data_IF_338304021953
#
_entry.id   IF_338304021953
#
_cell.length_a   1.000
_cell.length_b   1.000
_cell.length_c   1.000
_cell.angle_alpha   90.00
_cell.angle_beta   90.00
_cell.angle_gamma   90.00
#
_symmetry.space_group_name_H-M   'P 1'
#
loop_
_entity.id
_entity.type
_entity.pdbx_description
1 polymer ?
#
# COMPACT_ATOMS: atom_id res chain seq x y z
N UNK A 1 -2.44 37.15 2.22
CA UNK A 1 -3.35 36.40 1.37
C UNK A 1 -2.03 36.26 0.23
N UNK A 2 -2.33 34.80 -0.59
CA UNK A 2 -1.35 33.49 -0.88
C UNK A 2 -2.24 33.85 -2.25
N UNK A 3 -1.21 34.30 -3.49
CA UNK A 3 -1.40 33.98 -4.98
C UNK A 3 -2.19 32.39 -5.42
N UNK A 4 -1.38 31.66 -4.51
CA UNK A 4 -2.02 30.52 -4.91
C UNK A 4 -1.70 29.58 -4.19
N UNK A 5 -2.82 28.15 -4.13
CA UNK A 5 -2.69 27.39 -3.19
C UNK A 5 -2.84 25.76 -4.04
N UNK A 6 -1.99 25.18 -3.58
CA UNK A 6 -1.61 23.41 -4.36
C UNK A 6 -1.96 22.55 -3.15
N UNK A 7 -2.90 21.78 -3.45
CA UNK A 7 -3.39 20.82 -2.26
C UNK A 7 -3.53 19.40 -2.78
N UNK A 8 -1.98 18.99 -2.49
CA UNK A 8 -1.73 17.53 -2.77
C UNK A 8 -2.75 16.41 -1.99
N UNK A 9 -2.95 15.33 -2.60
CA UNK A 9 -3.98 13.80 -1.86
C UNK A 9 -4.98 15.15 -1.18
N UNK A 10 -5.92 16.16 -2.56
CA UNK A 10 -6.55 16.38 -1.75
C UNK A 10 -8.33 15.89 -1.74
N UNK A 11 -8.15 14.56 -1.89
CA UNK A 11 -9.10 13.53 -1.49
C UNK A 11 -9.71 13.50 -0.31
N UNK A 12 -8.71 13.53 0.78
CA UNK A 12 -8.15 13.45 1.99
C UNK A 12 -8.80 14.84 2.70
N UNK A 13 -9.42 16.12 2.36
CA UNK A 13 -9.58 17.17 2.49
C UNK A 13 -11.12 16.77 2.93
N UNK A 14 -12.18 16.31 2.13
CA UNK A 14 -13.15 16.00 2.91
C UNK A 14 -13.31 15.29 4.29
N UNK A 15 -12.70 14.73 5.02
CA UNK A 15 -12.66 14.02 6.50
C UNK A 15 -13.42 12.61 6.35
N UNK A 16 -14.21 13.13 7.12
CA UNK A 16 -15.76 11.90 7.66
C UNK A 16 -16.33 12.38 8.02
N UNK A 17 -17.84 11.87 7.83
CA UNK A 17 -18.93 12.27 8.03
C UNK A 17 -19.22 13.43 8.94
N UNK A 18 -18.63 12.92 10.53
CA UNK A 18 -18.53 13.32 11.74
C UNK A 18 -17.76 14.25 12.14
N UNK A 19 -16.39 13.63 11.09
CA UNK A 19 -15.12 14.86 11.78
C UNK A 19 -14.56 15.35 10.21
N UNK A 20 -14.02 16.69 10.95
CA UNK A 20 -13.61 17.78 9.98
C UNK A 20 -12.33 17.49 9.67
N UNK A 21 -11.54 17.64 8.81
CA UNK A 21 -9.95 16.82 9.16
C UNK A 21 -8.99 18.45 9.48
N UNK A 22 -7.77 18.75 9.76
CA UNK A 22 -6.64 19.36 10.02
C UNK A 22 -6.73 20.37 8.20
N UNK A 23 -6.60 19.35 6.84
CA UNK A 23 -6.93 19.58 6.10
C UNK A 23 -7.98 20.84 5.79
N UNK A 24 -8.94 20.16 6.33
CA UNK A 24 -10.07 21.12 6.17
C UNK A 24 -10.26 22.98 6.75
N UNK A 25 -9.74 21.95 7.90
CA UNK A 25 -9.76 23.49 9.06
C UNK A 25 -8.41 24.50 8.34
N UNK A 26 -7.17 24.23 7.95
CA UNK A 26 -6.03 25.22 7.60
C UNK A 26 -6.63 25.42 5.99
N UNK A 27 -7.21 24.67 5.18
CA UNK A 27 -7.85 25.32 3.95
C UNK A 27 -8.96 26.29 3.68
N UNK A 28 -9.77 26.12 5.05
CA UNK A 28 -10.90 27.45 5.57
C UNK A 28 -10.11 28.51 5.90
N UNK A 29 -8.83 28.30 6.31
CA UNK A 29 -8.00 29.37 7.12
C UNK A 29 -7.24 30.24 6.41
N UNK A 30 -6.72 29.63 5.40
CA UNK A 30 -5.63 29.97 4.21
C UNK A 30 -6.57 30.79 3.10
N UNK A 31 -6.64 32.24 2.95
CA UNK A 31 -6.96 33.02 2.33
C UNK A 31 -6.26 32.84 0.39
N UNK A 32 -6.53 32.47 -0.52
CA UNK A 32 -5.73 32.38 -1.86
C UNK A 32 -6.54 32.76 -2.86
N UNK A 33 -5.56 33.69 -4.08
CA UNK A 33 -6.65 33.48 -5.17
C UNK A 33 -6.82 32.48 -6.32
N UNK A 34 -6.14 31.78 -6.08
CA UNK A 34 -6.32 30.47 -6.35
C UNK A 34 -6.47 29.20 -5.87
N UNK A 35 -7.25 27.90 -5.87
CA UNK A 35 -7.02 27.04 -4.82
C UNK A 35 -6.83 25.58 -6.01
N UNK A 36 -6.04 24.90 -5.67
CA UNK A 36 -5.98 23.72 -6.81
C UNK A 36 -5.68 22.42 -6.16
N UNK A 37 -6.40 21.42 -6.55
CA UNK A 37 -6.62 20.44 -5.45
C UNK A 37 -5.74 19.16 -7.04
N UNK A 38 -4.57 18.15 -6.11
CA UNK A 38 -4.02 17.07 -6.62
C UNK A 38 -4.63 16.09 -6.35
N UNK A 39 -4.62 15.23 -6.81
CA UNK A 39 -5.24 13.51 -6.86
C UNK A 39 -5.06 12.21 -7.65
N UNK A 40 -4.39 11.48 -7.61
CA UNK A 40 -4.96 10.26 -8.34
C UNK A 40 -6.14 9.83 -8.07
N UNK A 41 -6.77 9.97 -6.98
CA UNK A 41 -7.76 9.20 -6.27
C UNK A 41 -9.17 10.09 -6.54
N UNK A 42 -9.73 10.67 -7.13
CA UNK A 42 -11.00 12.04 -7.01
C UNK A 42 -12.05 10.98 -6.81
N UNK A 43 -11.94 9.47 -7.04
CA UNK A 43 -13.31 8.55 -6.44
C UNK A 43 -13.98 8.63 -4.81
N UNK A 44 -14.40 8.62 -4.15
CA UNK A 44 -14.86 8.57 -2.78
C UNK A 44 -15.88 7.50 -3.00
N UNK A 45 -16.09 6.30 -2.16
CA UNK A 45 -17.23 5.34 -2.54
C UNK A 45 -18.61 5.99 -1.25
N UNK A 46 -17.67 6.47 -0.23
CA UNK A 46 -18.94 7.54 1.21
C UNK A 46 -19.57 8.62 0.43
N UNK A 47 -19.27 9.60 -1.34
CA UNK A 47 -19.90 10.19 -1.55
C UNK A 47 -19.38 11.86 -1.25
N UNK A 48 -18.40 11.56 0.10
CA UNK A 48 -17.71 13.11 0.81
C UNK A 48 -16.83 13.41 -0.38
N UNK A 49 -16.64 13.03 -2.02
CA UNK A 49 -15.72 14.20 -2.45
C UNK A 49 -16.74 15.09 -2.95
N UNK A 50 -17.61 15.93 -2.42
CA UNK A 50 -18.73 16.88 -2.56
C UNK A 50 -17.68 17.58 -1.92
N UNK A 51 -17.76 17.65 -0.25
CA UNK A 51 -17.13 18.19 0.39
C UNK A 51 -15.50 18.82 -0.31
N UNK A 52 -14.64 18.04 -1.04
CA UNK A 52 -13.84 18.45 -1.69
C UNK A 52 -13.94 19.34 -2.31
N UNK A 53 -15.21 19.15 -3.50
CA UNK A 53 -15.62 19.83 -4.49
C UNK A 53 -15.69 21.02 -4.18
N UNK A 54 -16.81 21.14 -2.87
CA UNK A 54 -17.02 22.72 -2.38
C UNK A 54 -15.84 23.83 -1.56
N UNK A 55 -14.73 23.20 -1.62
CA UNK A 55 -13.38 24.20 -0.99
C UNK A 55 -12.98 24.00 -2.34
N UNK A 56 -12.68 23.27 -3.25
CA UNK A 56 -11.37 23.75 -4.18
C UNK A 56 -11.97 23.55 -5.62
N UNK A 57 -13.59 23.48 -5.62
CA UNK A 57 -13.93 22.92 -7.09
C UNK A 57 -14.21 22.16 -7.74
N UNK A 58 -14.27 22.17 -8.99
CA UNK A 58 -14.88 20.71 -9.98
C UNK A 58 -13.04 20.26 -10.05
N UNK A 59 -13.51 18.80 -10.39
CA UNK A 59 -12.30 18.56 -11.79
C UNK A 59 -12.03 18.88 -12.89
N UNK A 60 -10.90 19.68 -13.29
CA UNK A 60 -10.93 20.69 -13.89
C UNK A 60 -9.79 20.52 -15.52
N UNK A 61 -9.20 19.11 -15.23
CA UNK A 61 -8.22 18.40 -15.79
C UNK A 61 -7.90 16.80 -15.46
N UNK A 62 -8.05 15.80 -15.90
CA UNK A 62 -7.46 14.40 -16.26
C UNK A 62 -6.37 14.03 -17.16
N UNK A 63 -5.09 14.13 -16.14
CA UNK A 63 -4.44 13.40 -16.88
C UNK A 63 -4.68 12.13 -17.73
N UNK A 64 -4.42 11.88 -19.44
CA UNK A 64 -4.70 10.88 -19.86
C UNK A 64 -4.15 9.73 -19.77
N UNK A 65 -4.66 8.80 -19.76
CA UNK A 65 -4.40 7.07 -19.45
C UNK A 65 -2.94 6.83 -20.04
N UNK A 66 -3.04 7.21 -21.08
CA UNK A 66 -1.84 7.15 -22.09
C UNK A 66 -0.44 7.91 -21.87
N UNK A 67 -0.83 9.19 -21.12
CA UNK A 67 0.56 9.63 -20.49
C UNK A 67 1.03 9.27 -19.46
N UNK A 68 0.33 8.59 -18.81
CA UNK A 68 0.61 7.98 -17.32
C UNK A 68 1.33 6.85 -17.81
N UNK A 69 1.11 5.93 -18.42
CA UNK A 69 1.21 4.75 -18.66
C UNK A 69 2.95 4.59 -19.79
N UNK A 70 2.91 5.71 -20.35
CA UNK A 70 4.08 5.66 -21.14
C UNK A 70 5.38 6.13 -20.03
N UNK A 71 4.97 6.29 -18.81
CA UNK A 71 5.93 7.08 -17.94
C UNK A 71 6.38 5.65 -16.77
N UNK A 72 5.47 5.00 -16.32
CA UNK A 72 5.31 3.73 -15.68
C UNK A 72 5.40 2.38 -16.37
N UNK A 73 5.84 1.68 -15.47
CA UNK A 73 6.11 0.10 -16.10
C UNK A 73 4.90 -0.82 -15.64
N UNK A 74 4.33 -1.61 -16.38
CA UNK A 74 3.28 -2.21 -16.48
C UNK A 74 3.91 -3.17 -15.17
N UNK A 75 2.63 -3.54 -14.30
CA UNK A 75 3.10 -4.57 -12.98
C UNK A 75 2.45 -5.73 -13.19
N UNK A 76 3.39 -7.17 -13.54
CA UNK A 76 2.81 -8.18 -12.72
C UNK A 76 1.96 -8.87 -11.81
N UNK A 77 0.82 -8.85 -11.05
CA UNK A 77 0.42 -9.68 -10.29
C UNK A 77 0.21 -10.87 -10.32
N UNK A 78 0.56 -11.39 -9.04
CA UNK A 78 1.14 -12.99 -9.24
C UNK A 78 -0.14 -12.86 -7.81
N UNK A 79 -1.55 -13.76 -8.09
CA UNK A 79 -2.32 -14.35 -6.84
C UNK A 79 -1.22 -15.52 -6.53
N UNK A 80 -1.53 -15.91 -4.93
CA UNK A 80 -0.88 -16.87 -4.44
C UNK A 80 -1.85 -17.52 -3.48
N UNK A 81 -2.41 -18.27 -3.82
CA UNK A 81 -3.17 -19.74 -2.84
C UNK A 81 -2.71 -20.06 -1.63
N UNK A 82 -2.94 -19.22 -0.70
CA UNK A 82 -2.28 -19.63 0.75
C UNK A 82 -2.66 -21.22 1.47
N UNK A 83 -3.95 -22.04 0.61
CA UNK A 83 -4.85 -22.61 1.30
C UNK A 83 -5.62 -22.51 2.78
N UNK A 84 -5.80 -21.52 3.11
CA UNK A 84 -5.97 -21.07 4.93
C UNK A 84 -7.33 -20.60 4.30
N UNK A 85 -8.24 -21.73 5.36
CA UNK A 85 -9.71 -21.99 4.87
C UNK A 85 -10.31 -21.10 6.39
N UNK A 86 -11.78 -21.26 5.97
CA UNK A 86 -12.42 -20.49 7.34
C UNK A 86 -12.27 -21.31 8.25
N UNK A 87 -11.85 -20.60 9.93
CA UNK A 87 -11.81 -21.32 10.64
C UNK A 87 -12.64 -20.97 12.10
N UNK A 88 -12.99 -21.55 12.89
CA UNK A 88 -13.73 -21.30 14.39
C UNK A 88 -13.24 -20.21 14.82
N UNK A 89 -11.38 -20.34 14.75
CA UNK A 89 -10.96 -19.04 15.92
C UNK A 89 -10.96 -18.04 15.83
N UNK A 90 -11.56 -17.26 14.08
CA UNK A 90 -11.91 -15.53 14.31
C UNK A 90 -13.16 -15.99 14.12
N UNK A 91 -14.44 -16.54 14.62
CA UNK A 91 -15.73 -16.54 14.47
C UNK A 91 -15.99 -16.06 15.59
N UNK A 92 -16.95 -15.31 16.10
CA UNK A 92 -17.72 -14.72 17.03
C UNK A 92 -18.80 -15.57 17.45
N UNK A 93 -19.32 -15.53 18.88
CA UNK A 93 -19.96 -16.43 19.14
C UNK A 93 -21.74 -16.82 18.21
N UNK A 94 -21.85 -15.18 17.40
CA UNK A 94 -22.84 -15.80 16.57
C UNK A 94 -22.65 -15.80 14.97
N UNK A 95 -21.85 -16.72 14.75
CA UNK A 95 -20.85 -17.43 13.83
C UNK A 95 -20.34 -15.96 12.65
N UNK A 96 -20.68 -14.83 13.13
CA UNK A 96 -19.84 -13.95 11.95
C UNK A 96 -18.55 -14.17 12.33
N UNK A 97 -18.04 -13.33 11.23
CA UNK A 97 -16.07 -13.11 10.74
C UNK A 97 -15.62 -12.25 11.96
N UNK A 98 -15.00 -12.42 12.89
CA UNK A 98 -14.43 -11.24 13.56
C UNK A 98 -13.07 -11.01 12.58
N UNK A 99 -13.00 -9.94 12.22
CA UNK A 99 -11.85 -9.28 11.21
C UNK A 99 -10.81 -9.53 12.07
N UNK A 100 -10.40 -8.25 13.17
CA UNK A 100 -9.40 -8.62 13.93
C UNK A 100 -9.34 -9.92 14.46
N UNK A 101 -10.04 -10.83 14.90
CA UNK A 101 -9.31 -12.27 15.04
C UNK A 101 -8.72 -12.71 13.76
N UNK A 102 -9.30 -13.13 12.79
CA UNK A 102 -9.34 -13.27 11.36
C UNK A 102 -7.72 -13.07 11.14
N UNK A 103 -7.63 -11.25 11.23
CA UNK A 103 -5.92 -10.75 10.88
C UNK A 103 -4.86 -11.62 11.65
N UNK A 104 -5.68 -11.46 12.82
CA UNK A 104 -4.44 -12.24 13.54
C UNK A 104 -4.03 -13.69 13.67
N UNK A 105 -4.96 -14.44 13.04
CA UNK A 105 -4.93 -15.54 12.76
C UNK A 105 -3.96 -16.19 11.55
N UNK A 106 -4.52 -15.07 10.60
CA UNK A 106 -3.82 -15.05 9.36
C UNK A 106 -2.23 -14.86 9.73
N UNK A 107 -2.02 -14.10 10.13
CA UNK A 107 -0.82 -13.08 10.70
C UNK A 107 0.23 -14.00 11.06
N UNK A 108 -0.41 -15.18 12.29
CA UNK A 108 0.03 -15.87 12.78
C UNK A 108 0.46 -17.59 12.24
N UNK A 109 -0.02 -18.07 10.85
CA UNK A 109 -0.85 -19.00 10.42
C UNK A 109 0.45 -19.59 9.75
N UNK A 110 1.24 -20.38 10.51
CA UNK A 110 2.83 -21.16 9.59
C UNK A 110 3.24 -21.33 8.45
N UNK A 111 1.95 -21.94 7.72
CA UNK A 111 2.57 -22.53 6.37
C UNK A 111 2.37 -21.48 5.38
N UNK A 112 1.43 -20.21 5.68
CA UNK A 112 1.10 -19.60 5.39
C UNK A 112 1.77 -18.36 5.20
N UNK A 113 2.86 -18.28 6.60
CA UNK A 113 3.97 -17.45 6.51
C UNK A 113 5.35 -17.82 6.09
N UNK A 114 5.23 -19.67 6.18
CA UNK A 114 6.12 -20.11 5.20
C UNK A 114 6.24 -19.68 3.71
N UNK A 115 5.17 -20.06 3.17
CA UNK A 115 4.68 -19.48 1.63
C UNK A 115 5.22 -17.89 1.20
N UNK A 116 4.74 -17.34 2.26
CA UNK A 116 5.56 -15.68 2.04
C UNK A 116 7.14 -16.04 1.94
N UNK A 117 7.39 -16.56 3.24
CA UNK A 117 8.90 -16.42 3.02
C UNK A 117 9.86 -17.66 1.87
N UNK A 118 9.22 -18.11 1.42
CA UNK A 118 9.27 -18.92 -0.25
C UNK A 118 9.95 -17.76 -1.05
N UNK A 119 8.44 -16.89 -0.88
CA UNK A 119 8.79 -15.79 -2.14
C UNK A 119 9.65 -14.70 -2.44
N UNK A 120 9.92 -14.57 -0.45
CA UNK A 120 11.22 -13.68 -0.43
C UNK A 120 12.20 -14.59 -0.58
N UNK A 121 13.11 -15.53 -0.05
CA UNK A 121 14.26 -15.96 -0.52
C UNK A 121 14.40 -15.98 -2.11
N UNK A 122 13.40 -16.54 -2.55
CA UNK A 122 13.59 -16.77 -4.48
C UNK A 122 13.48 -15.48 -4.97
N UNK A 123 13.55 -13.73 -4.56
CA UNK A 123 13.63 -12.73 -4.81
C UNK A 123 14.82 -12.05 -4.44
N UNK A 124 15.54 -12.96 -3.54
CA UNK A 124 16.80 -12.46 -3.20
C UNK A 124 17.36 -11.26 -3.74
N UNK A 125 17.63 -11.01 -4.97
CA UNK A 125 18.35 -10.08 -5.99
C UNK A 125 17.81 -9.03 -6.28
N UNK A 126 15.94 -9.01 -5.86
CA UNK A 126 14.76 -7.47 -6.39
C UNK A 126 15.46 -6.96 -4.82
N UNK A 127 14.98 -5.65 -5.57
CA UNK A 127 14.63 -4.98 -4.16
C UNK A 127 12.93 -5.14 -3.60
N UNK A 128 12.69 -5.17 -2.98
CA UNK A 128 11.55 -6.25 -1.90
C UNK A 128 10.81 -5.04 -1.21
N UNK A 129 9.15 -5.33 -1.43
CA UNK A 129 8.62 -4.33 -0.01
C UNK A 129 7.52 -4.93 -0.09
N UNK A 130 7.90 -5.76 1.32
CA UNK A 130 6.46 -6.31 2.26
C UNK A 130 5.45 -5.54 3.13
N UNK A 131 4.71 -5.63 2.50
CA UNK A 131 3.04 -4.82 3.82
C UNK A 131 2.30 -5.50 4.31
N UNK A 132 2.44 -5.22 5.47
CA UNK A 132 1.85 -5.66 6.01
C UNK A 132 0.50 -4.33 6.83
N UNK A 133 -0.89 -5.00 7.66
CA UNK A 133 -1.45 -4.36 8.48
C UNK A 133 -0.93 -4.28 10.13
N UNK A 134 -0.52 -5.29 10.07
CA UNK A 134 0.11 -5.65 11.97
C UNK A 134 1.76 -5.59 12.02
N UNK A 135 2.68 -4.77 12.42
CA UNK A 135 3.51 -4.31 12.83
C UNK A 135 4.23 -6.03 13.43
N UNK A 136 3.84 -6.63 14.72
CA UNK A 136 4.00 -8.04 14.69
C UNK A 136 4.61 -8.95 13.59
N UNK A 137 3.41 -8.70 12.57
CA UNK A 137 3.47 -9.73 11.67
C UNK A 137 4.85 -8.92 10.68
N UNK A 138 4.97 -8.12 10.42
CA UNK A 138 6.58 -7.75 9.51
C UNK A 138 7.56 -7.95 10.61
N UNK A 139 7.64 -7.69 12.18
CA UNK A 139 8.78 -8.40 12.77
C UNK A 139 9.18 -10.00 12.64
N UNK A 140 7.81 -10.58 12.47
CA UNK A 140 8.14 -12.02 12.47
C UNK A 140 8.73 -12.66 11.48
N UNK A 141 8.51 -11.75 9.80
CA UNK A 141 9.03 -11.86 8.61
C UNK A 141 10.23 -11.27 8.83
N UNK A 142 10.69 -10.52 9.19
CA UNK A 142 11.73 -9.76 9.19
C UNK A 142 12.64 -11.03 9.92
N UNK A 143 12.20 -11.59 11.40
CA UNK A 143 13.01 -12.29 11.89
C UNK A 143 13.15 -14.18 11.07
N UNK A 144 12.81 -14.05 10.45
CA UNK A 144 12.70 -15.30 9.50
C UNK A 144 13.62 -15.27 8.60
N UNK A 145 14.18 -14.51 8.67
CA UNK A 145 15.25 -13.72 7.37
C UNK A 145 16.30 -14.28 7.87
N UNK A 146 17.25 -15.01 6.95
CA UNK A 146 18.41 -15.94 6.76
C UNK A 146 19.44 -14.25 7.67
N UNK A 147 20.71 -14.58 8.14
CA UNK A 147 20.94 -13.65 8.87
C UNK A 147 22.36 -13.05 7.68
N UNK A 148 22.27 -13.39 6.60
CA UNK A 148 22.71 -12.45 5.52
C UNK A 148 21.45 -11.50 4.62
N UNK A 149 20.48 -11.96 5.21
CA UNK A 149 19.49 -11.24 4.04
C UNK A 149 19.17 -10.44 5.09
N UNK A 150 19.08 -10.70 6.16
CA UNK A 150 18.62 -9.50 7.61
C UNK A 150 19.54 -8.21 7.48
N UNK A 151 20.72 -8.60 7.47
CA UNK A 151 21.67 -7.26 7.29
C UNK A 151 21.38 -6.35 6.05
N UNK A 152 20.61 -6.83 5.11
CA UNK A 152 19.83 -6.04 3.95
C UNK A 152 18.58 -5.68 4.13
N UNK A 153 18.05 -5.68 5.42
CA UNK A 153 16.80 -5.79 5.66
C UNK A 153 16.40 -4.39 6.30
N UNK A 154 15.25 -3.71 6.52
CA UNK A 154 14.86 -2.49 7.40
C UNK A 154 13.39 -2.95 7.66
N UNK A 155 12.79 -2.55 8.94
CA UNK A 155 11.66 -2.71 9.25
C UNK A 155 11.10 -0.97 9.76
N UNK A 156 10.08 -0.66 9.27
CA UNK A 156 9.77 0.24 9.53
C UNK A 156 8.35 0.61 9.62
N UNK A 157 7.53 1.52 10.39
CA UNK A 157 6.80 1.19 11.37
C UNK A 157 5.78 2.85 11.14
N UNK A 158 4.46 3.32 11.61
CA UNK A 158 3.76 4.42 12.25
C UNK A 158 4.17 4.90 13.54
N UNK A 159 4.71 4.31 14.46
CA UNK A 159 5.22 4.08 15.49
C UNK A 159 6.36 5.20 16.00
N UNK A 160 7.09 5.03 14.42
CA UNK A 160 8.69 5.62 14.38
C UNK A 160 8.19 7.56 14.52
N UNK A 161 7.72 7.62 15.75
CA UNK A 161 7.19 9.27 16.07
C UNK A 161 8.41 10.16 16.47
N UNK A 162 9.71 9.25 17.29
CA UNK A 162 10.21 10.02 18.00
C UNK A 162 11.22 11.09 16.93
N UNK A 163 12.02 12.22 17.09
CA UNK A 163 13.18 12.40 16.31
C UNK A 163 14.07 11.45 15.78
N UNK A 164 14.44 10.74 16.95
CA UNK A 164 15.55 9.38 16.48
C UNK A 164 15.14 8.04 15.81
N UNK A 165 13.52 7.85 15.73
CA UNK A 165 12.90 6.62 14.92
C UNK A 165 12.77 7.21 13.46
N UNK A 166 12.71 8.87 13.48
CA UNK A 166 12.24 9.06 12.10
C UNK A 166 13.57 9.08 11.53
N UNK A 167 15.12 9.82 11.77
CA UNK A 167 15.84 9.80 11.32
C UNK A 167 16.62 7.95 10.64
N UNK A 168 16.04 7.12 11.77
CA UNK A 168 16.15 5.94 11.52
C UNK A 168 15.41 5.19 10.05
N UNK A 169 14.41 5.55 10.17
CA UNK A 169 13.05 5.13 9.38
C UNK A 169 13.54 5.87 7.93
N UNK A 170 14.31 7.61 7.77
CA UNK A 170 14.55 7.93 6.75
C UNK A 170 15.93 7.88 6.43
N UNK A 171 17.12 6.99 7.11
CA UNK A 171 18.31 6.23 6.93
C UNK A 171 17.59 4.46 6.48
N UNK A 172 16.84 4.32 6.34
CA UNK A 172 16.35 2.73 5.87
C UNK A 172 15.65 2.98 4.58
N UNK A 173 14.96 4.16 4.27
CA UNK A 173 14.27 4.94 3.00
C UNK A 173 15.59 4.66 1.83
N UNK A 174 16.55 5.65 2.53
CA UNK A 174 18.03 5.96 1.55
C UNK A 174 18.52 4.68 0.92
N UNK A 175 19.28 3.98 2.24
CA UNK A 175 19.85 2.68 2.11
C UNK A 175 19.02 2.12 1.14
N UNK A 176 17.78 1.76 1.18
CA UNK A 176 16.69 1.09 0.18
C UNK A 176 17.18 1.53 -1.30
N UNK A 177 17.26 2.82 -1.28
CA UNK A 177 17.28 3.97 -2.89
C UNK A 177 18.78 4.10 -3.23
N UNK A 178 19.85 4.07 -2.21
CA UNK A 178 20.97 3.32 -2.99
C UNK A 178 21.43 1.94 -3.11
N UNK A 179 20.45 1.12 -2.28
CA UNK A 179 20.99 -0.22 -2.64
C UNK A 179 21.79 -1.34 -1.97
N UNK A 180 21.51 -0.22 -0.93
CA UNK A 180 22.51 -1.09 0.37
C UNK A 180 21.55 -1.94 1.41
N UNK A 181 20.45 -1.73 1.00
CA UNK A 181 18.80 -3.16 1.33
C UNK A 181 18.30 -3.37 0.43
N UNK A 182 17.76 -4.13 0.35
CA UNK A 182 17.01 -5.38 -0.60
C UNK A 182 15.91 -5.51 0.09
N UNK A 183 15.34 -5.58 1.45
CA UNK A 183 14.10 -5.87 1.80
C UNK A 183 13.74 -4.69 2.63
N UNK A 184 12.50 -4.08 2.45
CA UNK A 184 11.71 -2.94 3.38
C UNK A 184 10.29 -3.52 3.89
N UNK A 185 10.22 -3.65 4.88
CA UNK A 185 9.13 -4.15 6.25
C UNK A 185 8.40 -2.97 6.38
N UNK A 186 6.91 -2.93 5.59
CA UNK A 186 6.86 -1.89 5.91
C UNK A 186 5.22 -2.15 6.31
N UNK A 187 4.59 -0.65 7.09
CA UNK A 187 2.77 -0.84 7.27
C UNK A 187 2.34 -0.15 5.83
N UNK A 188 1.10 -0.55 5.23
CA UNK A 188 0.46 -0.13 4.27
C UNK A 188 0.05 1.28 4.39
N UNK A 189 0.37 2.28 6.18
CA UNK A 189 0.52 3.47 6.16
C UNK A 189 1.11 4.40 5.91
N UNK A 190 2.10 3.54 5.88
CA UNK A 190 3.45 4.50 5.46
C UNK A 190 3.61 4.18 3.62
N UNK A 191 3.46 3.11 3.32
CA UNK A 191 3.48 2.97 1.62
C UNK A 191 2.77 3.98 0.98
N UNK A 192 1.45 4.59 1.59
CA UNK A 192 0.82 5.88 1.36
C UNK A 192 1.69 7.46 1.52
N UNK A 193 2.51 7.57 2.31
CA UNK A 193 2.77 8.29 2.85
C UNK A 193 4.55 8.75 2.14
N UNK A 194 4.85 8.25 1.00
CA UNK A 194 5.33 8.72 -0.06
C UNK A 194 7.27 8.15 0.12
N UNK A 195 7.07 7.02 -0.16
CA UNK A 195 8.05 6.07 -0.10
C UNK A 195 8.15 6.06 -1.63
N UNK A 196 9.20 6.89 -1.42
CA UNK A 196 10.46 6.97 -3.23
C UNK A 196 11.47 6.15 -2.84
N UNK A 197 11.28 4.86 -3.78
CA UNK A 197 12.33 4.25 -4.23
C UNK A 197 12.11 3.28 -5.21
N UNK A 198 12.63 4.18 -6.70
CA UNK A 198 12.51 3.53 -7.51
C UNK A 198 13.09 2.62 -7.55
N UNK A 199 14.00 2.06 -7.42
CA UNK A 199 14.49 0.33 -7.73
C UNK A 199 13.29 -0.64 -7.28
N UNK A 200 12.58 -0.19 -5.89
CA UNK A 200 11.26 -1.28 -6.00
C UNK A 200 10.92 -2.12 -6.86
N UNK A 201 10.90 -3.33 -7.00
CA UNK A 201 10.24 -3.73 -8.69
C UNK A 201 9.84 -5.21 -7.64
N UNK A 202 9.79 -5.50 -6.57
CA UNK A 202 8.73 -6.40 -6.07
C UNK A 202 7.91 -6.70 -4.60
N UNK A 203 6.52 -6.60 -4.84
CA UNK A 203 5.60 -5.87 -3.78
C UNK A 203 4.63 -7.27 -3.04
N UNK A 204 4.94 -7.48 -2.13
CA UNK A 204 4.16 -8.52 -1.35
C UNK A 204 3.19 -7.51 -0.19
N UNK A 205 1.78 -7.91 -0.53
CA UNK A 205 0.59 -7.61 -0.24
C UNK A 205 0.55 -9.15 1.33
N UNK A 206 1.10 -8.85 2.46
CA UNK A 206 0.90 -10.02 2.86
C UNK A 206 0.01 -10.14 3.99
N UNK A 207 -1.11 -9.07 4.09
CA UNK A 207 -2.37 -8.90 4.50
C UNK A 207 -3.34 -8.37 3.58
N UNK A 208 -4.74 -9.38 3.51
CA UNK A 208 -5.93 -8.68 3.09
C UNK A 208 -6.59 -7.53 3.21
N UNK A 209 -5.76 -6.33 2.01
CA UNK A 209 -6.76 -5.47 1.33
C UNK A 209 -8.21 -5.16 0.67
N UNK A 210 -8.72 -4.55 1.15
CA UNK A 210 -9.75 -3.96 -0.03
C UNK A 210 -10.05 -2.61 -0.26
N UNK A 211 -9.32 -1.92 0.26
CA UNK A 211 -8.99 0.08 0.04
C UNK A 211 -8.48 0.28 -1.69
N UNK A 212 -9.45 0.25 -2.50
CA UNK A 212 -8.62 0.38 -3.73
C UNK A 212 -7.41 1.73 -3.68
N UNK A 213 -7.34 2.74 -2.99
CA UNK A 213 -6.14 3.68 -2.87
C UNK A 213 -5.13 3.31 -2.30
N UNK A 214 -5.60 2.40 -1.17
CA UNK A 214 -3.72 1.73 -0.58
C UNK A 214 -3.90 0.89 -1.50
N UNK A 215 -3.86 0.06 -2.48
CA UNK A 215 -3.90 -1.23 -3.77
C UNK A 215 -3.44 -0.40 -4.99
N UNK A 216 -3.49 0.55 -4.87
CA UNK A 216 -3.17 1.64 -6.11
C UNK A 216 -1.87 2.46 -6.03
N UNK A 217 -1.39 2.77 -4.54
CA UNK A 217 -0.63 3.42 -4.09
C UNK A 217 0.26 2.75 -3.91
N UNK A 218 0.28 1.35 -3.18
CA UNK A 218 1.40 0.32 -2.83
C UNK A 218 1.81 -0.40 -4.48
N UNK A 219 0.82 -0.69 -5.20
CA UNK A 219 1.24 -0.80 -6.65
C UNK A 219 2.34 -0.30 -7.40
N UNK A 220 1.57 1.35 -7.14
CA UNK A 220 2.39 2.38 -7.98
C UNK A 220 3.72 2.40 -7.07
N UNK A 221 4.53 1.94 -6.36
CA UNK A 221 5.81 2.35 -5.79
C UNK A 221 6.63 1.57 -6.31
N UNK A 222 5.97 0.19 -7.02
CA UNK A 222 6.99 -0.75 -7.52
C UNK A 222 7.03 -0.39 -9.36
N UNK A 223 5.79 0.53 -9.72
CA UNK A 223 5.87 0.83 -11.23
C UNK A 223 6.68 1.86 -11.55
N UNK A 224 7.35 2.56 -10.81
CA UNK A 224 8.29 3.35 -11.37
C UNK A 224 9.43 2.62 -12.42
N UNK A 225 9.69 3.46 -13.19
CA UNK A 225 11.05 3.50 -13.82
C UNK A 225 12.22 3.83 -13.23
N UNK A 226 13.08 2.72 -13.63
CA UNK A 226 14.93 2.95 -13.32
C UNK A 226 15.54 2.05 -13.47
N UNK A 227 16.47 2.61 -14.04
CA UNK A 227 17.63 1.83 -14.97
C UNK A 227 18.23 0.54 -14.50
N UNK A 228 18.21 -0.46 -15.32
CA UNK A 228 18.12 -1.78 -15.13
C UNK A 228 17.05 -2.42 -14.42
N UNK A 229 15.98 -1.87 -13.98
CA UNK A 229 15.13 -2.58 -13.10
C UNK A 229 14.64 -3.68 -14.39
N UNK A 230 14.49 -4.58 -13.81
CA UNK A 230 13.39 -5.66 -14.44
C UNK A 230 11.94 -5.64 -14.55
N UNK A 231 10.95 -6.44 -14.69
CA UNK A 231 9.72 -6.44 -14.61
C UNK A 231 9.28 -6.70 -13.09
N UNK A 232 8.35 -5.97 -13.08
CA UNK A 232 7.48 -5.47 -10.94
C UNK A 232 6.65 -6.30 -11.46
N UNK A 233 6.94 -7.33 -10.15
CA UNK A 233 6.19 -8.49 -9.85
C UNK A 233 5.43 -7.73 -8.18
N UNK A 234 3.62 -8.28 -7.95
CA UNK A 234 3.01 -8.18 -6.66
C UNK A 234 2.72 -9.36 -6.77
N UNK A 235 2.82 -10.01 -5.48
CA UNK A 235 2.59 -11.19 -4.84
C UNK A 235 1.10 -10.67 -4.14
N UNK A 236 -0.21 -10.90 -4.37
CA UNK A 236 -1.21 -10.87 -3.64
C UNK A 236 -1.72 -12.52 -3.02
N UNK A 237 -1.60 -12.51 -1.49
CA UNK A 237 -1.86 -13.69 -0.89
C UNK A 237 -3.33 -13.71 -0.99
N UNK A 238 -3.67 -15.04 -1.33
CA UNK A 238 -5.23 -15.39 -1.20
C UNK A 238 -5.56 -16.19 -0.68
N UNK A 239 -6.70 -15.85 0.52
CA UNK A 239 -6.77 -17.03 1.61
C UNK A 239 -8.03 -17.59 1.06
N UNK A 240 -8.94 -18.96 1.15
CA UNK A 240 -9.80 -19.28 0.49
C UNK A 240 -11.33 -19.31 1.65
N UNK A 241 -10.86 -17.84 2.15
CA UNK A 241 -12.50 -17.45 2.65
C UNK A 241 -13.63 -16.67 1.83
N UNK A 242 -14.51 -16.84 2.03
CA UNK A 242 -15.22 -16.18 1.11
C UNK A 242 -15.14 -14.81 1.05
N UNK A 243 -15.57 -14.28 1.87
CA UNK A 243 -15.07 -12.73 2.07
C UNK A 243 -13.91 -12.22 1.70
N UNK A 244 -12.73 -12.92 1.57
CA UNK A 244 -11.25 -12.56 1.28
C UNK A 244 -11.36 -12.62 -0.25
N UNK A 245 -12.00 -13.64 -0.72
CA UNK A 245 -12.17 -14.29 -1.89
C UNK A 245 -12.83 -13.25 -2.97
N UNK A 246 -13.96 -12.43 -2.38
CA UNK A 246 -14.91 -10.95 -2.92
C UNK A 246 -13.54 -10.06 -2.65
N UNK A 247 -13.25 -10.02 -1.57
CA UNK A 247 -12.20 -8.84 -1.81
C UNK A 247 -11.07 -8.98 -2.82
N UNK A 248 -10.34 -9.84 -3.35
CA UNK A 248 -9.63 -9.99 -4.12
C UNK A 248 -10.34 -9.78 -5.69
N UNK A 249 -11.51 -10.35 -6.03
CA UNK A 249 -12.40 -10.01 -6.88
C UNK A 249 -12.58 -8.42 -7.19
N UNK A 250 -12.53 -7.63 -6.17
CA UNK A 250 -12.28 -6.58 -6.02
C UNK A 250 -10.79 -5.97 -6.40
N UNK A 251 -10.21 -6.09 -5.53
CA UNK A 251 -8.86 -6.24 -5.81
C UNK A 251 -8.20 -6.12 -8.00
N UNK A 252 -8.62 -7.34 -8.48
CA UNK A 252 -8.46 -7.35 -9.60
C UNK A 252 -9.10 -6.16 -10.53
N UNK A 253 -10.21 -5.92 -10.01
CA UNK A 253 -10.80 -4.39 -10.82
C UNK A 253 -9.64 -3.39 -10.05
N UNK A 254 -9.02 -3.28 -9.52
CA UNK A 254 -8.34 -1.86 -9.01
C UNK A 254 -6.98 -2.31 -9.56
N UNK A 255 -6.57 -3.52 -9.78
CA UNK A 255 -5.13 -3.71 -10.80
C UNK A 255 -5.28 -3.30 -12.31
N UNK A 256 -6.47 -3.91 -12.90
CA UNK A 256 -7.08 -3.47 -14.46
C UNK A 256 -6.89 -1.82 -14.80
N UNK A 257 -7.20 -1.39 -13.27
CA UNK A 257 -7.35 0.47 -13.48
C UNK A 257 -5.85 0.90 -13.36
N UNK A 258 -5.15 0.11 -12.66
CA UNK A 258 -3.48 0.49 -12.71
C UNK A 258 -2.79 -0.13 -13.19
N UNK A 259 -3.07 -0.23 -14.56
CA UNK A 259 -1.88 -0.96 -15.88
C UNK A 259 -1.45 -1.93 -15.23
N UNK A 260 -2.21 -3.08 -14.40
CA UNK A 260 -1.22 -4.24 -14.24
C UNK A 260 -1.65 -5.30 -15.05
N UNK A 261 -0.83 -6.29 -15.06
CA UNK A 261 -1.59 -7.66 -15.94
C UNK A 261 -1.69 -8.96 -14.90
N UNK A 262 -2.74 -9.26 -14.84
CA UNK A 262 -2.72 -10.15 -13.20
C UNK A 262 -2.88 -11.84 -14.02
N UNK A 263 -1.20 -12.71 -13.89
CA UNK A 263 -1.21 -14.11 -14.44
C UNK A 263 -1.93 -15.00 -13.51
N UNK A 264 -2.29 -15.64 -14.13
CA UNK A 264 -2.64 -16.95 -13.92
C UNK A 264 -2.36 -17.73 -12.42
N UNK A 265 -2.74 -17.59 -11.63
CA UNK A 265 -2.65 -18.19 -10.35
C UNK A 265 -2.29 -19.25 -10.25
N UNK A 266 -1.05 -19.85 -9.47
CA UNK A 266 -0.59 -21.36 -9.21
C UNK A 266 -1.42 -21.83 -8.07
#
# INVERSE_FOLDING_TARGET
TWDCIIVDECHRVAGTPTAVTQFSKVLNTLRARHKYGLSATVHRADGLIKATYAMLGHVIYTVPDEAVKSRVMTVDVQPKGTGVKLDSAFLNSDGTINYCKMITYLTSHTDRNQLIMNDLLGNREHYNLILSERVDHLKLLYEGLPPDLKSQAAVIDGSMTTKKKKAEREQAIEDMRTGKKRYLFASYSLAKEGLDIPRLDRLYLTTPQKDYAVIVQSVGRIARTFEGKEQPIAYDYVDFIRSLEKSFKKRCTSYRKCNCRILEGE
#
